data_IF_352497322408
#
_entry.id   IF_352497322408
#
_cell.length_a   1.000
_cell.length_b   1.000
_cell.length_c   1.000
_cell.angle_alpha   90.00
_cell.angle_beta   90.00
_cell.angle_gamma   90.00
#
_symmetry.space_group_name_H-M   'P 1'
#
loop_
_entity.id
_entity.type
_entity.pdbx_description
1 polymer ?
#
# COMPACT_ATOMS: atom_id res chain seq x y z
N UNK A 1 -11.42 11.24 -6.19
CA UNK A 1 -10.29 11.34 -6.10
C UNK A 1 -9.63 11.11 -7.44
N UNK A 2 -8.22 11.86 -7.73
CA UNK A 2 -7.90 11.64 -8.99
C UNK A 2 -6.63 10.96 -9.19
N UNK A 3 -6.59 9.93 -9.14
CA UNK A 3 -5.53 8.69 -9.36
C UNK A 3 -5.34 8.19 -10.61
N UNK A 4 -3.89 8.29 -10.75
CA UNK A 4 -3.20 7.54 -11.85
C UNK A 4 -2.99 6.07 -11.76
N UNK A 5 -3.36 5.07 -12.68
CA UNK A 5 -3.26 3.94 -12.10
C UNK A 5 -2.19 3.46 -14.15
N UNK A 6 -1.51 2.70 -13.00
CA UNK A 6 -0.26 2.32 -14.12
C UNK A 6 0.10 1.25 -13.87
N UNK A 7 -0.33 0.13 -14.32
CA UNK A 7 -0.61 -1.54 -14.80
C UNK A 7 0.29 -2.19 -15.40
N UNK A 8 1.47 -2.50 -14.45
CA UNK A 8 2.58 -3.10 -15.00
C UNK A 8 2.56 -4.79 -14.52
N UNK A 9 3.33 -5.62 -15.40
CA UNK A 9 3.29 -7.06 -15.37
C UNK A 9 3.09 -7.55 -14.42
N UNK A 10 3.88 -7.46 -13.05
CA UNK A 10 3.59 -7.86 -11.84
C UNK A 10 2.63 -7.02 -10.85
N UNK A 11 2.66 -6.08 -10.98
CA UNK A 11 2.13 -4.90 -10.41
C UNK A 11 1.27 -3.92 -10.43
N UNK A 12 0.54 -3.50 -9.55
CA UNK A 12 -0.19 -1.94 -10.01
C UNK A 12 0.12 -0.95 -9.47
N UNK A 13 0.76 0.60 -10.15
CA UNK A 13 0.99 1.66 -9.21
C UNK A 13 0.05 2.72 -9.32
N UNK A 14 -0.43 2.71 -8.04
CA UNK A 14 -1.74 3.98 -7.98
C UNK A 14 -0.93 5.19 -7.10
N UNK A 15 -1.20 6.28 -8.22
CA UNK A 15 -0.73 7.38 -7.56
C UNK A 15 -1.48 8.62 -7.40
N UNK A 16 -1.73 8.72 -6.31
CA UNK A 16 -2.59 10.19 -5.83
C UNK A 16 -2.41 11.41 -6.56
N UNK A 17 -2.65 11.93 -7.52
CA UNK A 17 -2.88 13.25 -7.68
C UNK A 17 -3.32 14.15 -7.29
N UNK A 18 -3.43 14.41 -5.86
CA UNK A 18 -3.78 15.22 -4.81
C UNK A 18 -3.07 15.92 -3.95
N UNK A 19 -2.34 17.05 -4.03
CA UNK A 19 -1.86 17.53 -2.43
C UNK A 19 -2.46 17.32 -1.51
N UNK A 20 -3.51 17.13 -1.33
CA UNK A 20 -4.19 16.58 0.29
C UNK A 20 -4.95 15.77 0.16
N UNK A 21 -4.97 14.65 0.75
CA UNK A 21 -5.96 13.39 1.06
C UNK A 21 -6.24 13.50 2.20
N UNK A 22 -8.03 13.67 2.29
CA UNK A 22 -8.31 13.83 3.17
C UNK A 22 -8.83 12.23 3.74
N UNK A 23 -9.84 12.53 5.12
CA UNK A 23 -10.81 10.82 5.39
C UNK A 23 -11.66 10.76 4.37
N UNK A 24 -12.76 11.60 3.66
CA UNK A 24 -13.31 11.29 2.84
C UNK A 24 -13.11 10.52 1.66
N UNK A 25 -11.53 11.10 1.51
CA UNK A 25 -11.19 10.16 0.01
C UNK A 25 -10.82 8.84 0.51
N UNK A 26 -10.40 8.31 1.30
CA UNK A 26 -10.15 7.46 1.31
C UNK A 26 -11.15 6.17 0.97
N UNK A 27 -12.34 5.94 0.84
CA UNK A 27 -13.39 4.69 0.79
C UNK A 27 -13.37 5.01 -0.57
N UNK A 28 -12.98 6.18 -1.67
CA UNK A 28 -12.95 5.42 -3.35
C UNK A 28 -11.55 5.13 -3.47
N UNK A 29 -10.08 5.59 -2.71
CA UNK A 29 -9.12 4.76 -2.36
C UNK A 29 -9.32 3.51 -2.39
N UNK A 30 -10.24 2.97 -1.29
CA UNK A 30 -10.61 1.15 -0.89
C UNK A 30 -10.67 1.28 -1.94
N UNK A 31 -12.40 1.31 -2.89
CA UNK A 31 -12.65 0.98 -3.94
C UNK A 31 -11.94 0.66 -4.75
N UNK A 32 -11.11 1.70 -5.36
CA UNK A 32 -10.21 1.29 -6.37
C UNK A 32 -8.91 0.47 -6.21
N UNK A 33 -8.34 -0.09 -4.63
CA UNK A 33 -7.77 -0.67 -4.69
C UNK A 33 -8.11 -2.52 -5.22
N UNK A 34 -9.30 -2.42 -3.90
CA UNK A 34 -9.99 -3.83 -4.16
C UNK A 34 -10.21 -4.29 -5.63
N UNK A 35 -10.33 -3.11 -6.71
CA UNK A 35 -10.81 -3.17 -8.00
C UNK A 35 -9.23 -3.70 -8.80
N UNK A 36 -8.22 -2.77 -8.40
CA UNK A 36 -6.64 -3.11 -9.30
C UNK A 36 -6.36 -4.11 -8.97
N UNK A 37 -6.72 -4.96 -7.66
CA UNK A 37 -6.22 -6.11 -7.04
C UNK A 37 -6.83 -7.36 -7.41
N UNK A 38 -7.65 -7.01 -8.39
CA UNK A 38 -8.86 -8.49 -8.81
C UNK A 38 -7.77 -8.91 -9.71
N UNK A 39 -7.08 -8.67 -10.25
CA UNK A 39 -6.49 -9.48 -11.59
C UNK A 39 -4.49 -9.73 -11.07
N UNK A 40 -4.29 -8.70 -10.60
CA UNK A 40 -2.74 -8.48 -9.84
C UNK A 40 -2.77 -8.08 -8.68
N UNK A 41 -2.47 -8.98 -7.41
CA UNK A 41 -2.76 -8.73 -5.86
C UNK A 41 -2.22 -8.06 -5.52
N UNK A 42 -0.90 -7.34 -5.99
CA UNK A 42 0.32 -6.33 -5.70
C UNK A 42 0.10 -4.96 -5.85
N UNK A 43 -0.17 -4.27 -5.26
CA UNK A 43 -0.32 -2.44 -5.40
C UNK A 43 0.59 -1.83 -4.53
N UNK A 44 1.28 -1.47 -5.11
CA UNK A 44 2.52 0.03 -5.12
C UNK A 44 1.43 1.45 -4.94
N UNK A 45 1.65 2.39 -4.01
CA UNK A 45 0.85 3.67 -3.67
C UNK A 45 1.94 4.14 -3.65
N UNK A 46 2.45 5.18 -4.66
CA UNK A 46 2.84 6.11 -4.93
C UNK A 46 2.53 7.62 -4.61
N UNK A 47 3.07 8.09 -3.27
CA UNK A 47 2.26 9.46 -2.52
C UNK A 47 3.60 10.88 -3.03
N UNK A 48 4.08 10.56 -4.19
CA UNK A 48 4.98 11.68 -4.56
C UNK A 48 4.79 12.97 -4.42
N UNK A 49 3.01 13.02 -5.02
CA UNK A 49 2.43 14.24 -5.34
C UNK A 49 1.74 14.69 -3.79
N UNK A 50 1.52 13.62 -2.75
CA UNK A 50 0.78 14.36 -1.54
C UNK A 50 1.74 15.18 -1.06
N UNK A 51 1.12 16.20 -0.85
CA UNK A 51 1.51 16.96 0.39
C UNK A 51 1.48 17.14 2.10
N UNK A 52 -0.12 17.12 1.80
CA UNK A 52 -0.25 16.86 3.33
C UNK A 52 -1.65 15.54 3.22
N UNK A 53 -1.17 14.82 4.42
CA UNK A 53 -2.41 13.49 4.97
C UNK A 53 -3.19 13.87 5.89
N UNK A 54 -4.38 13.55 6.22
CA UNK A 54 -4.99 14.28 7.24
C UNK A 54 -4.86 12.76 7.99
N UNK A 55 -4.83 13.20 9.34
CA UNK A 55 -4.63 11.72 10.56
C UNK A 55 -5.70 10.27 10.33
N UNK A 56 -6.83 11.12 10.19
CA UNK A 56 -7.89 9.83 10.13
C UNK A 56 -7.70 8.76 8.51
N UNK A 57 -6.97 9.67 7.24
CA UNK A 57 -6.59 9.08 6.33
C UNK A 57 -5.24 8.22 6.57
N UNK A 58 -4.34 8.72 7.23
CA UNK A 58 -3.14 8.16 7.53
C UNK A 58 -3.33 6.70 8.25
N UNK A 59 -4.64 6.50 9.07
CA UNK A 59 -4.66 5.47 9.87
C UNK A 59 -5.93 4.64 8.72
N UNK A 60 -6.35 5.11 8.29
CA UNK A 60 -7.24 4.42 7.18
C UNK A 60 -6.34 3.14 5.97
N UNK A 61 -5.09 4.59 5.33
CA UNK A 61 -3.87 3.84 5.05
C UNK A 61 -3.51 2.39 5.72
N UNK A 62 -3.15 2.48 7.05
CA UNK A 62 -2.59 1.40 8.13
C UNK A 62 -3.77 -0.15 7.59
N UNK A 63 -4.94 -0.01 7.71
CA UNK A 63 -5.79 -0.75 7.99
C UNK A 63 -6.07 -1.17 6.20
N UNK A 64 -6.39 -0.42 5.09
CA UNK A 64 -5.98 -0.93 3.81
C UNK A 64 -5.11 -2.50 3.99
N UNK A 65 -4.02 -1.34 4.30
CA UNK A 65 -2.76 -2.60 4.22
C UNK A 65 -2.74 -3.88 4.87
N UNK A 66 -2.98 -3.61 6.39
CA UNK A 66 -3.28 -5.07 6.79
C UNK A 66 -4.64 -5.90 5.99
N UNK A 67 -5.88 -5.45 5.80
CA UNK A 67 -6.30 -5.94 4.98
C UNK A 67 -5.84 -6.67 4.02
N UNK A 68 -5.66 -5.92 3.22
CA UNK A 68 -4.39 -6.61 1.79
C UNK A 68 -3.89 -7.96 2.27
N UNK A 69 -3.31 -7.53 2.91
CA UNK A 69 -2.10 -8.98 3.94
C UNK A 69 -2.65 -10.04 4.24
N UNK A 70 -3.99 -9.78 5.30
CA UNK A 70 -4.95 -10.77 5.55
C UNK A 70 -5.26 -11.38 4.39
N UNK A 71 -5.66 -10.87 3.03
CA UNK A 71 -6.23 -11.66 1.99
C UNK A 71 -5.26 -12.07 0.85
N UNK A 72 -4.14 -12.37 1.43
CA UNK A 72 -3.16 -12.97 0.69
C UNK A 72 -2.45 -11.65 -0.81
N UNK A 73 -2.80 -10.64 0.18
CA UNK A 73 -2.60 -9.65 -0.96
C UNK A 73 -1.82 -8.35 -0.83
N UNK A 74 -0.73 -7.62 -1.43
CA UNK A 74 -0.08 -7.19 -0.88
C UNK A 74 -0.10 -5.29 -1.38
N UNK A 75 -0.01 -4.45 -0.14
CA UNK A 75 0.26 -3.46 -0.88
C UNK A 75 1.48 -2.70 0.04
N UNK A 76 2.14 -2.14 -1.02
CA UNK A 76 3.35 -1.10 -0.16
C UNK A 76 3.13 0.45 -0.78
N UNK A 77 3.57 1.27 0.27
CA UNK A 77 3.57 2.87 0.09
C UNK A 77 4.83 3.11 -0.28
N UNK A 78 5.03 4.28 -1.11
CA UNK A 78 6.46 4.65 -1.50
C UNK A 78 6.15 5.81 -1.86
N UNK A 79 7.62 6.92 -1.69
CA UNK A 79 8.03 8.41 -1.81
C UNK A 79 7.11 9.27 -1.41
N UNK A 80 7.18 8.90 0.04
CA UNK A 80 6.18 9.86 1.38
C UNK A 80 6.55 10.95 1.01
N UNK A 81 6.29 12.37 1.22
CA UNK A 81 7.30 13.81 1.42
C UNK A 81 7.02 13.30 2.88
N UNK A 82 8.30 14.87 3.66
CA UNK A 82 8.30 14.56 5.03
C UNK A 82 7.20 15.11 5.74
N UNK A 83 6.18 15.84 5.27
CA UNK A 83 5.25 15.95 6.07
C UNK A 83 4.61 15.12 6.14
N UNK A 84 4.28 14.26 5.21
CA UNK A 84 3.15 12.92 5.26
C UNK A 84 4.07 12.22 6.14
N UNK A 85 5.36 11.96 6.26
CA UNK A 85 5.86 11.05 7.25
C UNK A 85 5.50 11.09 8.81
N UNK A 86 5.83 12.72 8.62
CA UNK A 86 5.71 13.20 10.32
C UNK A 86 4.28 12.61 10.55
N UNK A 87 3.09 12.28 9.75
CA UNK A 87 1.82 12.00 10.63
C UNK A 87 2.16 10.63 10.69
N UNK A 88 2.45 10.18 10.29
CA UNK A 88 2.52 8.61 9.94
C UNK A 88 3.20 8.33 11.55
N UNK A 89 4.54 9.09 11.42
CA UNK A 89 5.54 8.74 12.93
C UNK A 89 4.80 9.31 13.78
N UNK A 90 3.86 10.82 14.13
CA UNK A 90 2.89 11.11 15.14
C UNK A 90 1.66 9.94 15.58
N UNK A 91 1.36 9.29 14.62
CA UNK A 91 0.68 8.04 14.79
C UNK A 91 0.74 6.56 15.06
N UNK A 92 2.45 6.93 15.32
CA UNK A 92 3.21 5.29 15.70
C UNK A 92 2.99 4.38 14.57
N UNK A 93 2.31 5.03 13.07
CA UNK A 93 2.21 4.14 11.95
C UNK A 93 3.54 3.59 11.28
N UNK A 94 4.47 4.19 11.49
CA UNK A 94 5.59 4.30 10.33
C UNK A 94 6.42 2.88 10.91
N UNK A 95 6.41 2.38 11.66
CA UNK A 95 6.92 0.86 12.06
C UNK A 95 5.68 -0.48 11.72
N UNK A 96 4.69 0.13 11.99
CA UNK A 96 3.64 -0.91 11.40
C UNK A 96 3.31 -1.23 9.73
N UNK A 97 3.84 -0.39 9.22
CA UNK A 97 3.16 -0.67 7.74
C UNK A 97 4.78 -0.50 6.47
N UNK A 98 4.29 -1.02 5.93
CA UNK A 98 5.23 -0.98 4.97
C UNK A 98 5.38 0.01 3.65
N UNK A 99 6.48 0.62 4.18
CA UNK A 99 6.44 1.97 3.45
C UNK A 99 7.87 2.36 3.11
N UNK A 100 8.50 2.40 1.79
CA UNK A 100 9.76 2.36 1.22
C UNK A 100 9.97 3.97 0.57
N UNK A 101 11.44 4.04 0.19
CA UNK A 101 11.65 5.96 -0.46
C UNK A 101 11.26 5.77 -1.30
N UNK A 102 11.54 4.50 -2.72
CA UNK A 102 11.24 4.59 -3.93
C UNK A 102 10.29 3.13 -4.13
N UNK A 103 9.73 3.45 -5.73
CA UNK A 103 9.29 2.08 -6.14
C UNK A 103 9.99 0.86 -6.06
N UNK A 104 11.20 0.90 -6.60
CA UNK A 104 12.06 -0.17 -6.61
C UNK A 104 12.08 -0.84 -5.46
N UNK A 105 12.10 -0.18 -4.37
CA UNK A 105 12.36 -0.77 -3.24
C UNK A 105 10.74 -1.23 -2.53
N UNK A 106 9.79 -0.63 -3.13
CA UNK A 106 8.44 -0.94 -2.82
C UNK A 106 8.31 -2.71 -3.87
N UNK A 107 8.80 -2.25 -4.66
CA UNK A 107 8.36 -3.96 -5.60
C UNK A 107 9.43 -5.06 -4.95
N UNK A 108 10.62 -4.55 -4.23
CA UNK A 108 11.46 -5.69 -3.21
C UNK A 108 10.25 -6.21 -2.18
N UNK A 109 10.29 -5.38 -1.75
CA UNK A 109 8.93 -5.54 -0.55
C UNK A 109 7.99 -6.71 -0.91
N UNK A 110 7.17 -6.28 -2.37
CA UNK A 110 6.48 -6.97 -2.53
C UNK A 110 6.48 -8.69 -2.95
N UNK A 111 7.38 -8.86 -3.60
CA UNK A 111 8.17 -10.15 -3.80
C UNK A 111 8.59 -10.75 -2.55
N UNK A 112 9.14 -10.53 -2.05
CA UNK A 112 9.58 -10.64 -0.20
C UNK A 112 8.38 -11.46 0.07
N UNK A 113 7.08 -10.57 0.01
CA UNK A 113 5.83 -10.89 0.88
C UNK A 113 5.43 -12.15 0.34
N UNK A 114 5.81 -12.07 -1.08
CA UNK A 114 5.21 -13.29 -2.18
C UNK A 114 5.98 -14.95 -1.69
N UNK A 115 6.99 -14.82 -1.82
CA UNK A 115 7.83 -15.67 -1.23
C UNK A 115 7.62 -16.46 0.46
N UNK A 116 7.45 -15.23 0.99
CA UNK A 116 7.20 -15.78 2.54
C UNK A 116 5.47 -16.23 2.69
N UNK A 117 5.01 -15.75 1.87
CA UNK A 117 3.58 -16.50 1.51
C UNK A 117 3.48 -18.08 1.42
N UNK A 118 4.16 -18.14 -0.02
CA UNK A 118 4.62 -19.49 -0.67
C UNK A 118 5.72 -20.14 0.28
N UNK A 119 6.15 -20.10 1.19
CA UNK A 119 6.80 -20.76 1.86
C UNK A 119 6.28 -21.07 3.00
N UNK A 120 5.15 -20.33 3.14
CA UNK A 120 4.06 -20.57 4.68
C UNK A 120 3.26 -22.11 4.45
N UNK A 121 2.60 -21.32 2.80
CA UNK A 121 1.96 -22.44 2.29
C UNK A 121 2.79 -23.97 1.98
N UNK A 122 3.65 -24.30 1.57
CA UNK A 122 4.86 -25.48 1.47
C UNK A 122 4.57 -26.15 2.83
N UNK A 123 4.54 -25.09 3.48
CA UNK A 123 5.64 -25.37 5.03
C UNK A 123 3.78 -26.16 5.90
N UNK A 124 2.85 -25.58 5.38
CA UNK A 124 1.47 -26.36 5.86
C UNK A 124 0.92 -27.16 5.14
N UNK A 125 1.67 -27.38 4.32
CA UNK A 125 1.25 -28.69 2.96
C UNK A 125 2.08 -29.93 3.57
N UNK A 126 3.19 -29.31 4.23
CA UNK A 126 3.95 -30.29 4.70
C UNK A 126 3.56 -31.21 6.12
N UNK A 127 2.89 -30.66 6.43
CA UNK A 127 2.52 -31.03 8.18
C UNK A 127 1.35 -31.98 8.19
N UNK A 128 0.97 -31.98 6.70
CA UNK A 128 -0.65 -32.42 6.63
C UNK A 128 -0.12 -33.99 5.83
#
# INVERSE_FOLDING_TARGET
MELKIDTKEKFTVLTPEESFISANMTEDFESICGNASYKIPHIVVNMKMVEIIDEQAAEKFSQIQKQFYAKNKSMVICEIQKEVEKVFVKLELIDLMNITPTESEAWDILQMEEIERELLNDFDAEDK
#
